data_IF_607911267371
#
_entry.id   IF_607911267371
#
_cell.length_a   1.000
_cell.length_b   1.000
_cell.length_c   1.000
_cell.angle_alpha   90.00
_cell.angle_beta   90.00
_cell.angle_gamma   90.00
#
_symmetry.space_group_name_H-M   'P 1'
#
loop_
_entity.id
_entity.type
_entity.pdbx_description
1 polymer ?
#
# COMPACT_ATOMS: atom_id res chain seq x y z
N UNK A 1 -0.07 10.95 -18.95
CA UNK A 1 0.65 10.78 -18.00
C UNK A 1 -0.53 9.43 -17.36
N UNK A 2 0.47 8.10 -16.94
CA UNK A 2 0.00 6.56 -16.57
C UNK A 2 1.33 6.47 -15.60
N UNK A 3 1.33 7.16 -14.75
CA UNK A 3 2.95 7.24 -14.28
C UNK A 3 3.12 6.22 -13.07
N UNK A 4 1.55 6.07 -12.55
CA UNK A 4 1.06 5.21 -11.47
C UNK A 4 1.11 5.26 -10.21
N UNK A 5 1.36 5.13 -9.03
CA UNK A 5 1.85 5.26 -8.10
C UNK A 5 3.25 4.12 -7.17
N UNK A 6 3.83 4.44 -6.32
CA UNK A 6 5.09 4.10 -5.65
C UNK A 6 4.72 3.50 -4.08
N UNK A 7 5.11 2.73 -3.57
CA UNK A 7 4.78 2.23 -2.09
C UNK A 7 5.38 3.60 -1.17
N UNK A 8 5.32 4.09 0.02
CA UNK A 8 5.30 4.75 0.81
C UNK A 8 6.23 4.42 1.69
N UNK A 9 7.27 4.91 1.92
CA UNK A 9 8.63 4.23 2.01
C UNK A 9 9.57 5.29 3.56
N UNK A 10 8.58 6.27 3.95
CA UNK A 10 9.09 6.94 4.66
C UNK A 10 8.10 7.19 6.06
N UNK A 11 7.18 6.25 6.36
CA UNK A 11 5.95 5.95 7.39
C UNK A 11 6.84 5.47 8.73
N UNK A 12 7.63 4.72 8.75
CA UNK A 12 7.94 4.59 9.84
C UNK A 12 9.58 4.69 10.01
N UNK A 13 10.40 4.90 10.70
CA UNK A 13 11.99 5.01 10.71
C UNK A 13 12.14 3.33 10.77
N UNK A 14 13.09 2.69 9.53
CA UNK A 14 13.82 1.87 9.33
C UNK A 14 12.98 0.48 8.36
N UNK A 15 11.40 1.28 7.63
CA UNK A 15 10.31 0.59 6.73
C UNK A 15 10.91 0.89 5.39
N UNK A 16 11.37 1.70 5.06
CA UNK A 16 12.83 1.64 3.82
C UNK A 16 13.45 0.50 3.16
N UNK A 17 14.05 -0.41 4.44
CA UNK A 17 14.40 -1.47 4.18
C UNK A 17 13.85 -3.18 4.06
N UNK A 18 12.07 -2.54 4.41
CA UNK A 18 11.21 -3.73 4.32
C UNK A 18 10.77 -3.81 3.06
N UNK A 19 10.43 -4.80 2.62
CA UNK A 19 9.73 -5.58 1.07
C UNK A 19 9.13 -4.63 1.04
N UNK A 20 8.22 -4.35 -0.24
CA UNK A 20 6.77 -3.71 -0.49
C UNK A 20 5.94 -5.46 -1.42
N UNK A 21 4.63 -4.65 -1.79
CA UNK A 21 3.97 -5.35 -2.70
C UNK A 21 5.07 -6.09 -3.82
N UNK A 22 5.66 -4.88 -4.21
CA UNK A 22 6.51 -5.26 -5.82
C UNK A 22 7.13 -6.62 -5.55
N UNK A 23 8.38 -6.26 -4.23
CA UNK A 23 9.15 -7.02 -3.52
C UNK A 23 8.62 -8.64 -3.13
N UNK A 24 7.55 -8.58 -3.15
CA UNK A 24 6.80 -9.92 -2.23
C UNK A 24 5.94 -10.90 -3.34
N UNK A 25 5.63 -10.37 -4.73
CA UNK A 25 5.24 -11.27 -6.06
C UNK A 25 6.82 -12.28 -6.63
N UNK A 26 8.16 -11.55 -6.06
CA UNK A 26 9.17 -11.79 -7.00
C UNK A 26 9.52 -13.15 -5.70
N UNK A 27 9.09 -13.04 -4.69
CA UNK A 27 9.64 -14.24 -3.53
C UNK A 27 10.16 -15.31 -4.16
N UNK A 28 11.58 -16.24 -4.26
CA UNK A 28 11.87 -17.33 -4.44
C UNK A 28 11.33 -18.56 -3.11
N UNK A 29 11.37 -18.06 -2.29
CA UNK A 29 10.63 -18.87 -0.95
C UNK A 29 10.04 -18.34 -0.11
N UNK A 30 9.12 -18.92 0.58
CA UNK A 30 8.27 -18.50 1.58
C UNK A 30 9.32 -18.27 2.93
N UNK A 31 9.07 -17.20 3.57
CA UNK A 31 9.48 -17.11 4.91
C UNK A 31 8.23 -18.21 5.92
N UNK A 32 8.88 -18.44 7.31
CA UNK A 32 8.44 -19.41 7.99
C UNK A 32 7.38 -18.48 8.54
N UNK A 33 7.69 -17.15 8.66
CA UNK A 33 6.82 -16.04 9.53
C UNK A 33 6.72 -14.85 8.77
N UNK A 34 5.98 -13.95 8.71
CA UNK A 34 5.39 -12.77 8.40
C UNK A 34 5.03 -11.71 9.02
N UNK A 35 5.68 -10.48 8.88
CA UNK A 35 4.91 -8.75 9.63
C UNK A 35 4.32 -8.87 8.35
N UNK A 36 2.99 -8.11 8.50
CA UNK A 36 2.60 -7.28 7.40
C UNK A 36 2.09 -5.84 8.34
N UNK A 37 2.79 -4.62 7.75
CA UNK A 37 2.79 -3.14 8.18
C UNK A 37 1.28 -2.22 7.70
N UNK A 38 0.30 -2.10 7.99
CA UNK A 38 -0.90 -1.58 7.14
C UNK A 38 -2.16 -2.44 6.94
N UNK A 39 -3.27 -1.69 7.01
CA UNK A 39 -4.16 -2.35 6.98
C UNK A 39 -5.20 -1.94 5.97
N UNK A 40 -4.79 -1.88 4.76
CA UNK A 40 -5.67 -1.25 3.07
C UNK A 40 -5.84 -3.05 2.50
N UNK A 41 -6.45 -3.03 1.51
CA UNK A 41 -6.88 -4.02 0.84
C UNK A 41 -4.86 -4.31 0.44
N UNK A 42 -4.34 -3.98 0.05
CA UNK A 42 -2.67 -4.97 -0.52
C UNK A 42 -2.74 -5.56 0.86
N UNK A 43 -2.57 -5.33 1.87
CA UNK A 43 -2.39 -5.33 3.27
C UNK A 43 -3.13 -7.02 3.21
N UNK A 44 -4.26 -6.85 3.42
CA UNK A 44 -5.40 -8.03 3.88
C UNK A 44 -5.17 -8.87 2.96
N UNK A 45 -4.83 -8.86 1.52
CA UNK A 45 -4.82 -9.44 0.16
C UNK A 45 -3.70 -9.99 0.53
N UNK A 46 -2.37 -9.87 0.90
CA UNK A 46 -1.39 -10.17 1.19
C UNK A 46 -1.05 -11.17 2.21
N UNK A 47 -1.79 -11.04 3.13
CA UNK A 47 -1.76 -11.71 4.28
C UNK A 47 -2.69 -12.84 4.33
N UNK A 48 -3.66 -12.52 2.92
CA UNK A 48 -4.65 -13.75 3.02
C UNK A 48 -3.56 -14.79 2.44
N UNK A 49 -3.09 -14.29 0.98
CA UNK A 49 -2.18 -15.50 0.50
C UNK A 49 -0.99 -16.13 1.18
N UNK A 50 -0.06 -15.47 1.87
CA UNK A 50 0.47 -15.72 2.65
C UNK A 50 0.23 -16.92 3.48
N UNK A 51 -0.87 -16.37 4.27
CA UNK A 51 -1.07 -17.46 5.26
C UNK A 51 -1.96 -18.97 4.75
N UNK A 52 -2.38 -18.83 3.81
CA UNK A 52 -2.74 -19.87 3.08
C UNK A 52 -1.71 -20.67 2.28
N UNK A 53 -0.81 -20.48 2.40
CA UNK A 53 0.73 -20.81 1.62
C UNK A 53 1.25 -21.83 3.14
N UNK A 54 0.77 -21.46 4.17
CA UNK A 54 1.21 -21.92 4.94
C UNK A 54 2.27 -21.24 6.33
N UNK A 55 2.12 -19.84 5.57
CA UNK A 55 3.19 -18.59 6.50
C UNK A 55 2.19 -17.95 7.90
N UNK A 56 2.74 -17.97 9.16
CA UNK A 56 2.43 -17.43 10.46
C UNK A 56 2.41 -16.08 10.00
N UNK A 57 1.33 -15.49 9.79
CA UNK A 57 1.01 -13.77 9.51
C UNK A 57 0.51 -13.38 10.97
N UNK A 58 1.08 -12.21 11.29
CA UNK A 58 1.36 -10.98 12.45
C UNK A 58 0.32 -9.63 11.56
N UNK A 59 -0.47 -9.03 11.54
CA UNK A 59 -0.95 -7.95 10.62
C UNK A 59 -0.62 -7.02 11.83
N UNK A 60 0.27 -5.71 11.77
CA UNK A 60 0.54 -4.34 12.51
C UNK A 60 -0.23 -3.43 11.87
N UNK A 61 -1.52 -2.50 12.58
CA UNK A 61 -1.94 -1.17 12.36
C UNK A 61 -2.68 -0.57 12.70
N UNK A 62 -2.46 0.75 13.04
CA UNK A 62 -3.30 1.68 13.76
C UNK A 62 -4.61 2.26 14.31
N UNK A 63 -5.45 1.52 13.15
CA UNK A 63 -7.26 2.16 13.60
C UNK A 63 -7.44 0.10 14.33
N UNK A 64 -8.63 0.45 14.74
CA UNK A 64 -9.32 -0.64 15.58
C UNK A 64 -9.67 -1.81 14.65
N UNK A 65 -9.95 -1.42 13.21
CA UNK A 65 -10.35 -2.20 12.51
C UNK A 65 -9.17 -1.61 11.27
N UNK A 66 -9.35 -3.09 10.12
CA UNK A 66 -8.81 -2.57 8.96
C UNK A 66 -9.46 -2.07 8.04
N UNK A 67 -9.30 -2.02 6.60
CA UNK A 67 -9.70 -1.23 5.31
C UNK A 67 -10.65 -0.08 6.21
N UNK A 68 -9.97 1.34 6.56
CA UNK A 68 -10.45 2.24 6.72
C UNK A 68 -11.24 2.97 5.31
N UNK A 69 -12.40 3.84 5.33
CA UNK A 69 -12.81 4.01 4.08
C UNK A 69 -13.93 3.25 3.66
N UNK A 70 -13.88 2.26 4.08
CA UNK A 70 -15.05 1.01 3.38
C UNK A 70 -16.20 0.93 5.25
N UNK A 71 -16.99 0.65 4.71
CA UNK A 71 -18.41 0.16 5.56
C UNK A 71 -17.90 -0.46 7.27
N UNK A 72 -18.51 -0.36 8.19
CA UNK A 72 -18.04 -0.91 9.70
C UNK A 72 -18.45 -2.00 9.33
N UNK A 73 -19.53 -2.73 8.94
CA UNK A 73 -19.97 -4.15 9.47
C UNK A 73 -18.78 -5.03 7.99
N UNK A 74 -18.55 -4.33 7.34
CA UNK A 74 -17.95 -4.83 6.15
C UNK A 74 -16.30 -5.01 6.84
N UNK A 75 -15.52 -4.42 7.21
CA UNK A 75 -14.25 -4.11 7.98
C UNK A 75 -14.39 -5.16 9.74
N UNK A 76 -16.04 -5.12 10.19
CA UNK A 76 -15.95 -6.43 11.12
C UNK A 76 -15.58 -7.49 10.78
N UNK A 77 -16.16 -7.59 9.63
CA UNK A 77 -16.88 -8.93 8.77
C UNK A 77 -15.19 -9.59 8.15
N UNK A 78 -14.52 -8.80 7.94
CA UNK A 78 -12.63 -8.42 7.34
C UNK A 78 -12.57 -9.15 8.26
N UNK A 79 -11.86 -8.40 9.26
CA UNK A 79 -10.94 -8.91 10.77
C UNK A 79 -11.59 -10.54 11.04
N UNK A 80 -12.72 -10.57 11.88
CA UNK A 80 -13.36 -11.88 11.60
C UNK A 80 -12.84 -13.29 10.96
N UNK A 81 -12.89 -13.08 9.52
CA UNK A 81 -12.69 -13.65 8.42
C UNK A 81 -10.83 -13.66 8.64
N UNK A 82 -9.79 -12.87 8.45
CA UNK A 82 -8.62 -12.92 8.97
C UNK A 82 -8.38 -13.75 10.34
N UNK A 83 -8.59 -13.41 10.86
CA UNK A 83 -8.60 -14.26 12.49
C UNK A 83 -8.91 -15.48 12.17
N UNK A 84 -9.85 -16.18 11.90
CA UNK A 84 -10.32 -17.52 11.28
C UNK A 84 -9.68 -17.77 10.27
N UNK A 85 -8.93 -17.76 9.83
CA UNK A 85 -7.63 -18.00 8.40
C UNK A 85 -6.20 -17.92 9.52
N UNK A 86 -6.55 -17.71 10.96
CA UNK A 86 -4.90 -17.83 11.68
C UNK A 86 -4.45 -16.64 11.26
N UNK A 87 -4.78 -15.56 11.38
CA UNK A 87 -3.79 -14.43 10.85
C UNK A 87 -3.73 -13.26 12.47
N UNK A 88 -3.00 -13.31 13.23
CA UNK A 88 -2.73 -12.31 14.23
C UNK A 88 -2.68 -11.12 13.48
N UNK A 89 -3.96 -10.06 14.82
CA UNK A 89 -4.64 -9.28 14.26
C UNK A 89 -3.38 -8.34 15.33
N UNK A 90 -2.95 -7.18 14.86
CA UNK A 90 -2.38 -6.17 16.30
C UNK A 90 -3.12 -4.91 15.80
N UNK A 91 -4.44 -4.80 16.26
CA UNK A 91 -5.04 -2.96 16.01
C UNK A 91 -4.45 -2.55 16.89
N UNK A 92 -4.24 -1.04 16.73
CA UNK A 92 -3.69 -0.09 17.53
C UNK A 92 -2.33 -0.03 17.76
N UNK A 93 -1.66 -1.42 17.09
CA UNK A 93 -0.29 -1.25 17.41
C UNK A 93 0.10 -1.11 15.68
N UNK A 94 1.33 -0.26 15.86
CA UNK A 94 2.69 -0.27 14.45
C UNK A 94 4.25 0.13 15.37
N UNK A 95 4.88 -0.72 14.67
CA UNK A 95 6.36 -0.54 15.40
C UNK A 95 6.78 1.08 15.57
N UNK A 96 7.36 1.63 16.19
CA UNK A 96 7.69 3.14 16.37
C UNK A 96 8.78 2.98 15.68
N UNK A 97 10.05 2.18 15.11
CA UNK A 97 10.70 1.83 14.54
C UNK A 97 11.36 0.23 13.98
N UNK A 98 12.06 0.44 12.88
CA UNK A 98 12.31 -1.25 12.29
C UNK A 98 13.65 -1.11 11.97
N UNK A 99 14.25 -2.20 12.72
CA UNK A 99 15.96 -2.23 12.39
C UNK A 99 15.80 -4.03 11.99
N UNK A 100 17.31 -3.59 10.89
CA UNK A 100 17.88 -5.01 10.78
C UNK A 100 18.35 -5.57 11.39
N UNK A 101 18.37 -6.73 11.83
CA UNK A 101 19.77 -7.31 12.59
C UNK A 101 19.78 -8.34 11.22
N UNK A 102 21.25 -8.60 11.18
CA UNK A 102 21.56 -9.98 10.26
C UNK A 102 20.41 -10.25 9.05
N UNK A 103 19.82 -11.67 9.12
CA UNK A 103 18.71 -12.23 8.83
C UNK A 103 17.35 -11.90 9.09
N UNK A 104 16.77 -11.37 9.77
CA UNK A 104 15.72 -10.87 10.98
C UNK A 104 15.34 -9.04 10.69
N UNK A 105 14.22 -9.00 10.79
CA UNK A 105 13.78 -7.32 11.10
C UNK A 105 13.22 -7.73 12.53
N UNK A 106 13.64 -6.26 13.40
CA UNK A 106 13.30 -6.21 15.00
C UNK A 106 12.23 -5.36 14.74
N UNK A 107 10.96 -5.24 15.14
CA UNK A 107 9.79 -4.40 14.74
C UNK A 107 10.12 -4.21 16.76
N UNK A 108 10.55 -2.72 16.79
CA UNK A 108 10.00 -2.00 18.50
C UNK A 108 9.24 -1.30 18.43
N UNK A 109 7.94 -1.66 19.60
CA UNK A 109 7.13 -0.92 19.86
C UNK A 109 7.25 0.34 20.40
N UNK A 110 6.48 0.72 21.08
CA UNK A 110 6.87 2.45 21.81
C UNK A 110 7.26 1.89 23.62
N UNK A 111 6.86 0.74 24.41
CA UNK A 111 7.08 0.31 25.21
C UNK A 111 8.61 -0.25 24.81
N UNK A 112 9.57 -0.47 24.12
CA UNK A 112 10.62 -0.83 23.61
C UNK A 112 10.92 -2.43 23.57
N UNK A 113 9.42 -3.27 23.69
CA UNK A 113 9.27 -4.45 23.16
C UNK A 113 9.74 -5.00 22.02
N UNK A 114 10.69 -5.75 21.73
CA UNK A 114 10.92 -6.42 20.61
C UNK A 114 10.21 -7.52 19.75
N UNK A 115 9.52 -7.58 18.57
CA UNK A 115 9.34 -8.80 18.34
C UNK A 115 10.21 -9.01 16.64
N UNK A 116 10.89 -10.28 16.73
CA UNK A 116 11.29 -10.86 15.42
C UNK A 116 10.87 -11.13 14.38
N UNK A 117 11.17 -11.16 12.90
CA UNK A 117 10.37 -11.15 12.00
C UNK A 117 11.52 -11.73 10.72
N UNK A 118 11.40 -12.88 10.29
CA UNK A 118 12.67 -12.60 8.78
C UNK A 118 12.30 -12.15 7.75
N UNK A 119 11.01 -11.89 7.91
CA UNK A 119 10.43 -11.00 6.49
C UNK A 119 9.20 -10.20 7.21
N UNK A 120 9.58 -8.60 7.00
CA UNK A 120 8.19 -7.73 7.28
C UNK A 120 7.90 -7.03 5.75
N UNK A 121 6.44 -7.45 5.34
CA UNK A 121 6.13 -6.15 4.22
C UNK A 121 5.34 -5.29 5.04
N UNK A 122 6.18 -4.22 4.42
CA UNK A 122 5.67 -2.51 4.08
C UNK A 122 4.27 -2.40 3.17
N UNK A 123 3.23 -2.26 3.74
CA UNK A 123 1.58 -2.04 3.03
C UNK A 123 1.54 -0.82 3.51
N UNK A 124 1.90 0.01 3.85
CA UNK A 124 1.53 1.20 4.91
C UNK A 124 0.92 2.18 3.81
N UNK A 125 1.07 2.39 2.53
CA UNK A 125 0.05 3.16 1.55
C UNK A 125 0.80 3.12 0.28
N UNK A 126 0.69 3.84 -0.54
CA UNK A 126 0.85 4.51 -1.60
C UNK A 126 1.17 5.72 -2.20
N UNK A 127 2.01 6.76 -2.69
CA UNK A 127 2.00 7.82 -3.61
C UNK A 127 1.73 8.17 -4.96
N UNK A 128 1.18 8.59 -5.38
CA UNK A 128 1.68 9.33 -6.91
C UNK A 128 2.30 9.47 -7.53
N UNK A 129 3.54 8.69 -8.41
CA UNK A 129 4.37 8.61 -9.26
C UNK A 129 4.42 10.14 -10.18
N UNK A 130 4.24 11.36 -9.67
CA UNK A 130 4.45 12.61 -10.17
C UNK A 130 5.30 13.26 -10.24
N UNK A 131 6.27 13.25 -8.85
CA UNK A 131 7.78 13.57 -8.91
C UNK A 131 8.75 13.54 -10.15
N UNK A 132 9.29 14.89 -10.35
CA UNK A 132 10.30 14.77 -11.22
C UNK A 132 10.20 14.44 -12.83
N UNK A 133 8.49 14.29 -13.01
CA UNK A 133 8.20 14.20 -14.57
C UNK A 133 7.67 15.56 -15.17
N UNK A 134 8.58 16.66 -14.68
CA UNK A 134 8.17 17.83 -15.26
C UNK A 134 7.29 18.91 -15.34
N UNK A 135 6.35 18.32 -14.49
CA UNK A 135 4.78 19.08 -14.33
C UNK A 135 4.80 20.25 -14.56
N UNK A 136 5.86 21.51 -13.31
CA UNK A 136 5.71 22.56 -13.31
C UNK A 136 6.36 23.21 -14.87
N UNK A 137 6.66 22.46 -15.83
CA UNK A 137 6.96 23.39 -16.84
C UNK A 137 5.77 23.31 -18.15
N UNK A 138 4.63 22.38 -17.98
CA UNK A 138 3.84 22.76 -18.54
C UNK A 138 2.56 23.34 -17.69
N UNK A 139 3.27 23.85 -16.45
CA UNK A 139 2.02 24.42 -15.96
C UNK A 139 0.51 23.16 -14.75
N UNK A 140 1.32 21.93 -14.80
CA UNK A 140 0.40 21.33 -14.27
C UNK A 140 0.92 21.57 -12.35
N UNK A 141 -0.02 21.49 -11.26
CA UNK A 141 0.16 21.80 -10.02
C UNK A 141 -0.16 20.03 -9.64
N UNK A 142 0.00 19.57 -8.89
CA UNK A 142 -0.02 18.58 -7.76
C UNK A 142 -0.78 19.04 -6.55
N UNK A 143 -1.79 17.97 -6.33
CA UNK A 143 -2.95 18.38 -4.82
C UNK A 143 -1.59 17.87 -3.53
N UNK A 144 -2.19 18.19 -2.31
CA UNK A 144 -1.06 18.23 -1.43
C UNK A 144 -1.22 16.15 -0.69
N UNK A 145 -1.43 15.48 -1.60
CA UNK A 145 -1.16 14.22 -2.24
C UNK A 145 0.10 13.53 -3.34
N UNK A 146 0.06 14.82 -3.70
CA UNK A 146 0.71 14.37 -5.14
C UNK A 146 0.47 14.13 -6.21
N UNK A 147 -1.10 14.11 -6.41
CA UNK A 147 -1.56 13.68 -7.51
C UNK A 147 -2.00 14.41 -8.65
N UNK A 148 -2.26 13.99 -9.75
CA UNK A 148 -2.71 15.14 -10.80
C UNK A 148 -4.08 15.41 -10.62
N UNK A 149 -4.44 16.21 -10.53
CA UNK A 149 -5.98 16.11 -10.88
C UNK A 149 -6.64 16.82 -11.95
N UNK A 150 -7.51 15.90 -12.42
CA UNK A 150 -8.51 15.72 -13.81
C UNK A 150 -9.52 16.13 -13.43
N UNK A 151 -10.17 16.80 -15.12
CA UNK A 151 -11.36 16.91 -15.17
C UNK A 151 -12.18 15.46 -15.20
N UNK A 152 -13.55 15.26 -15.90
CA UNK A 152 -14.17 14.05 -15.80
C UNK A 152 -13.67 13.37 -17.54
N UNK A 153 -12.99 14.05 -17.76
CA UNK A 153 -12.94 13.69 -19.18
C UNK A 153 -10.98 13.20 -19.13
N UNK A 154 -10.90 13.23 -17.82
CA UNK A 154 -9.45 12.75 -17.65
C UNK A 154 -8.27 13.87 -18.02
N UNK A 155 -8.68 15.02 -18.41
CA UNK A 155 -8.07 16.06 -18.38
C UNK A 155 -6.93 16.84 -17.92
N UNK A 156 -6.06 17.34 -17.71
CA UNK A 156 -5.09 18.08 -16.72
C UNK A 156 -5.61 19.83 -17.14
N UNK A 157 -4.99 20.85 -16.43
CA UNK A 157 -4.83 22.08 -16.81
C UNK A 157 -4.17 22.21 -17.88
N UNK A 158 -3.20 21.54 -18.36
CA UNK A 158 -2.42 21.96 -19.18
C UNK A 158 -3.55 21.25 -20.39
N UNK A 159 -3.56 21.82 -21.50
CA UNK A 159 -3.97 22.03 -23.42
C UNK A 159 -3.33 20.43 -23.58
N UNK A 160 -4.44 19.65 -24.13
CA UNK A 160 -3.63 17.99 -24.99
C UNK A 160 -2.79 17.76 -23.65
N UNK A 161 -3.19 16.96 -22.36
CA UNK A 161 -2.47 16.65 -21.49
C UNK A 161 -3.29 15.98 -21.06
N UNK A 162 -3.37 14.53 -20.05
CA UNK A 162 -4.56 13.90 -19.83
C UNK A 162 -3.60 13.38 -18.78
N UNK A 163 -4.02 12.57 -17.39
CA UNK A 163 -3.68 11.52 -16.68
C UNK A 163 -4.56 10.99 -16.69
N UNK A 164 -4.55 9.42 -16.05
CA UNK A 164 -5.07 8.39 -15.66
C UNK A 164 -4.65 7.19 -14.65
N UNK A 165 -5.10 6.17 -14.24
CA UNK A 165 -4.68 5.48 -13.23
C UNK A 165 -4.34 6.06 -12.20
N UNK A 166 -3.36 5.45 -11.08
CA UNK A 166 -3.24 5.79 -9.51
C UNK A 166 -2.13 6.79 -9.55
N UNK A 167 -2.08 7.41 -10.75
CA UNK A 167 -1.11 8.89 -10.47
C UNK A 167 -2.27 10.24 -10.33
N UNK A 168 -3.28 10.18 -10.55
CA UNK A 168 -4.31 11.06 -10.47
C UNK A 168 -5.24 10.33 -8.81
N UNK A 169 -4.77 9.54 -8.11
CA UNK A 169 -5.07 9.02 -6.55
C UNK A 169 -7.10 8.99 -6.58
N UNK A 170 -7.68 8.89 -7.90
CA UNK A 170 -8.70 8.38 -7.45
C UNK A 170 -9.46 6.78 -6.90
N UNK A 171 -9.26 6.10 -7.76
CA UNK A 171 -9.79 4.86 -8.03
C UNK A 171 -8.09 4.04 -7.94
N UNK A 172 -7.38 3.87 -6.94
CA UNK A 172 -6.14 2.60 -7.23
C UNK A 172 -6.37 1.57 -7.51
N UNK A 173 -6.88 1.38 -8.48
CA UNK A 173 -7.23 0.05 -8.57
C UNK A 173 -6.85 -0.28 -10.36
N UNK A 174 -6.12 -1.81 -10.05
CA UNK A 174 -5.83 -2.41 -12.00
C UNK A 174 -7.00 -2.18 -12.94
N UNK A 175 -8.28 -2.48 -12.54
CA UNK A 175 -9.50 -2.76 -13.81
C UNK A 175 -9.95 -1.06 -13.99
N UNK A 176 -9.88 -0.15 -13.06
CA UNK A 176 -10.07 1.57 -13.38
C UNK A 176 -9.15 1.41 -13.85
N UNK A 177 -7.49 1.75 -13.73
CA UNK A 177 -6.86 2.25 -14.87
C UNK A 177 -6.96 1.86 -16.13
N UNK A 178 -6.83 0.75 -16.38
CA UNK A 178 -7.48 -0.63 -17.51
C UNK A 178 -8.66 0.86 -18.73
N UNK A 179 -9.90 0.77 -17.55
CA UNK A 179 -11.02 1.21 -17.96
C UNK A 179 -11.00 2.83 -18.61
N UNK A 180 -9.81 3.51 -17.61
CA UNK A 180 -9.73 4.98 -17.85
C UNK A 180 -8.78 5.13 -19.13
N UNK A 181 -7.86 4.21 -19.69
CA UNK A 181 -7.38 4.02 -20.43
C UNK A 181 -7.56 3.79 -21.95
N UNK A 182 -9.03 2.79 -22.01
CA UNK A 182 -9.60 2.62 -22.77
C UNK A 182 -10.55 3.69 -23.14
N UNK A 183 -11.26 4.10 -22.13
CA UNK A 183 -12.09 5.06 -22.39
C UNK A 183 -11.42 6.99 -23.16
N UNK A 184 -10.12 6.51 -22.66
CA UNK A 184 -9.16 7.58 -23.19
C UNK A 184 -8.66 7.86 -24.75
N UNK A 185 -8.81 6.41 -25.13
CA UNK A 185 -8.02 6.03 -26.23
C UNK A 185 -9.35 6.43 -27.39
N UNK A 186 -10.45 5.80 -26.78
CA UNK A 186 -11.57 6.05 -27.89
C UNK A 186 -12.08 7.61 -27.91
N UNK A 187 -11.87 8.33 -26.62
CA UNK A 187 -12.20 9.65 -26.89
C UNK A 187 -10.86 10.62 -27.85
N UNK A 188 -10.22 10.41 -28.02
CA UNK A 188 -9.30 10.56 -28.79
C UNK A 188 -9.20 10.33 -30.62
#
# INVERSE_FOLDING_TARGET
IASGAAPVRDSIPGIEACPTSDDLLDLQALPPKAAIIGSGFIALEFASILARLGVAVSLFYRARLPLRGFDEDLRTRAAAALQQAGIELHPGSVPRRIERADAQFLLIADDERVREFPFVLNATGRRPNSGGIGLDSVGVVTDDAGAIPIDAALRTKAPGLYAIGDVTNRRNLTPVAIAEGRALADSL
#
